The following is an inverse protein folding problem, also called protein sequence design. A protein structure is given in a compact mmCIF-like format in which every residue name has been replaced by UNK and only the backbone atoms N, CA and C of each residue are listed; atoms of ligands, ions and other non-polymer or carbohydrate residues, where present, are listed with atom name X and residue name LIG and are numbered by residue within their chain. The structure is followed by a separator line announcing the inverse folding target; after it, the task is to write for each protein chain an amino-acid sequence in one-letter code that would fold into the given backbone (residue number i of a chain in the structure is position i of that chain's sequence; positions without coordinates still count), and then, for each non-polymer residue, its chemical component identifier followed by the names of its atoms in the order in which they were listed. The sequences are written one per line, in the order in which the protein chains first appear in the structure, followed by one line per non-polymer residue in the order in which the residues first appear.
data_IF_701329580599
#
_entry.id   IF_701329580599
#
_cell.length_a   1.000
_cell.length_b   1.000
_cell.length_c   1.000
_cell.angle_alpha   90.00
_cell.angle_beta   90.00
_cell.angle_gamma   90.00
#
_symmetry.space_group_name_H-M   'P 1'
#
loop_
_entity.id
_entity.type
_entity.pdbx_description
1 polymer ?
#
# COMPACT_ATOMS: atom_id res chain seq x y z
N UNK A 1 5.47 -14.78 26.86
CA UNK A 1 4.75 -13.36 27.42
C UNK A 1 3.59 -13.35 26.18
N UNK A 2 2.82 -13.14 26.23
CA UNK A 2 1.29 -12.77 25.43
C UNK A 2 1.15 -11.16 26.07
N UNK A 3 1.36 -10.61 24.75
CA UNK A 3 0.88 -9.14 25.21
C UNK A 3 -0.37 -8.79 23.86
N UNK A 4 -1.30 -9.12 24.97
CA UNK A 4 -2.85 -8.90 24.50
C UNK A 4 -3.06 -7.56 24.25
N UNK A 5 -3.76 -6.72 23.21
CA UNK A 5 -3.92 -5.40 23.12
C UNK A 5 -5.42 -5.33 23.01
N UNK A 6 -6.29 -5.01 23.78
CA UNK A 6 -7.85 -5.40 23.26
C UNK A 6 -8.15 -4.23 22.90
N UNK A 7 -8.61 -4.22 21.92
CA UNK A 7 -9.63 -3.27 21.07
C UNK A 7 -10.91 -2.90 21.78
N UNK A 8 -11.67 -2.09 22.01
CA UNK A 8 -12.47 -1.45 22.95
C UNK A 8 -14.08 -2.56 22.72
N UNK A 9 -13.66 -3.89 22.97
CA UNK A 9 -15.05 -4.33 23.06
C UNK A 9 -15.52 -4.71 24.62
N UNK A 10 -15.96 -4.14 25.34
CA UNK A 10 -16.62 -5.05 26.90
C UNK A 10 -16.82 -6.38 26.52
N UNK A 11 -16.10 -7.13 27.05
CA UNK A 11 -16.07 -8.75 27.46
C UNK A 11 -16.22 -9.20 28.85
N UNK A 12 -17.48 -9.44 29.21
CA UNK A 12 -17.76 -9.68 30.78
C UNK A 12 -17.64 -11.27 30.60
N UNK A 13 -16.82 -11.51 31.84
CA UNK A 13 -16.46 -12.70 31.82
C UNK A 13 -17.49 -13.79 32.99
N UNK A 14 -17.92 -14.55 32.65
CA UNK A 14 -18.38 -15.27 33.42
C UNK A 14 -17.78 -16.21 33.86
N UNK A 15 -16.87 -17.15 34.48
CA UNK A 15 -16.34 -17.71 35.00
C UNK A 15 -17.07 -19.13 35.70
N UNK A 16 -17.71 -20.28 35.23
CA UNK A 16 -17.92 -21.03 35.56
C UNK A 16 -17.02 -22.09 35.60
N UNK A 17 -17.10 -22.32 36.82
CA UNK A 17 -15.72 -24.04 37.24
C UNK A 17 -16.63 -25.18 36.55
N UNK A 18 -16.04 -25.77 36.18
CA UNK A 18 -16.57 -27.46 36.06
C UNK A 18 -15.51 -28.33 36.15
N UNK A 19 -15.56 -29.23 37.31
CA UNK A 19 -14.63 -30.57 37.71
C UNK A 19 -14.10 -31.14 36.54
N UNK A 20 -12.89 -31.53 37.51
CA UNK A 20 -12.05 -32.84 37.00
C UNK A 20 -12.59 -34.10 36.25
N UNK A 21 -12.49 -34.74 35.05
CA UNK A 21 -12.16 -35.98 34.90
C UNK A 21 -11.06 -36.44 33.72
N UNK A 22 -10.29 -38.16 34.33
CA UNK A 22 -8.82 -38.13 33.79
C UNK A 22 -9.08 -38.29 32.36
N UNK A 23 -8.29 -38.22 31.59
CA UNK A 23 -8.19 -38.78 30.25
C UNK A 23 -7.08 -38.24 29.26
N UNK A 24 -5.93 -39.27 29.13
CA UNK A 24 -4.93 -38.92 28.29
C UNK A 24 -4.45 -37.43 27.91
N UNK A 25 -3.13 -37.07 28.30
CA UNK A 25 -2.44 -35.81 27.90
C UNK A 25 -2.46 -35.39 26.79
N UNK A 26 -3.27 -34.74 26.04
CA UNK A 26 -3.23 -34.22 24.68
C UNK A 26 -2.90 -32.73 24.99
N UNK A 27 -1.51 -32.47 24.12
CA UNK A 27 -1.28 -31.43 24.26
C UNK A 27 -2.04 -30.06 24.52
N UNK A 28 -1.85 -28.65 25.41
CA UNK A 28 -2.33 -28.15 25.23
C UNK A 28 -2.83 -27.16 24.03
N UNK A 29 -2.10 -27.53 23.18
CA UNK A 29 -2.73 -27.00 21.73
C UNK A 29 -3.21 -27.42 20.97
N UNK A 30 -3.72 -28.86 20.72
CA UNK A 30 -4.68 -29.37 20.53
C UNK A 30 -6.11 -29.51 20.37
N UNK A 31 -6.34 -29.06 21.54
CA UNK A 31 -7.86 -28.22 21.98
C UNK A 31 -8.05 -26.97 21.34
N UNK A 32 -7.07 -26.31 20.89
CA UNK A 32 -7.50 -25.05 19.86
C UNK A 32 -6.62 -24.96 18.32
N UNK A 33 -6.37 -26.46 17.98
CA UNK A 33 -5.80 -26.38 16.77
C UNK A 33 -6.65 -26.41 15.59
N UNK A 34 -8.35 -26.51 15.88
CA UNK A 34 -9.07 -26.69 14.84
C UNK A 34 -9.28 -25.34 14.01
N UNK A 35 -9.14 -24.33 14.96
CA UNK A 35 -8.80 -22.62 14.56
C UNK A 35 -8.45 -22.61 13.35
N UNK A 36 -7.26 -23.44 12.92
CA UNK A 36 -6.61 -23.31 11.83
C UNK A 36 -7.13 -23.63 10.37
N UNK A 37 -8.34 -24.43 10.53
CA UNK A 37 -8.90 -24.98 9.39
C UNK A 37 -10.11 -23.97 9.00
N UNK A 38 -10.22 -22.40 10.19
CA UNK A 38 -11.01 -21.82 9.03
C UNK A 38 -9.81 -20.65 8.41
N UNK A 39 -8.49 -21.09 8.27
CA UNK A 39 -7.56 -19.91 7.48
C UNK A 39 -7.62 -20.33 6.30
N UNK A 40 -8.00 -19.27 5.35
CA UNK A 40 -8.69 -19.93 3.66
C UNK A 40 -7.16 -19.54 2.93
N UNK A 41 -6.78 -20.30 2.45
CA UNK A 41 -5.80 -20.73 1.06
C UNK A 41 -6.51 -19.50 0.36
N UNK A 42 -5.33 -18.75 0.09
CA UNK A 42 -5.60 -17.64 -1.18
C UNK A 42 -4.17 -18.13 -2.44
N UNK A 43 -4.17 -19.40 -2.38
CA UNK A 43 -3.27 -19.14 -4.00
C UNK A 43 -3.56 -18.63 -5.05
N UNK A 44 -2.50 -17.75 -5.59
CA UNK A 44 -2.98 -17.12 -6.90
C UNK A 44 -2.84 -18.11 -8.07
N UNK A 45 -3.08 -17.45 -9.03
CA UNK A 45 -3.91 -18.51 -10.30
C UNK A 45 -2.44 -18.34 -11.23
N UNK A 46 -1.53 -19.75 -11.55
CA UNK A 46 -0.25 -20.57 -12.00
C UNK A 46 0.18 -19.55 -13.52
N UNK A 47 1.05 -19.61 -13.98
CA UNK A 47 1.29 -18.54 -15.09
C UNK A 47 1.27 -17.63 -15.44
N UNK A 48 0.49 -16.81 -14.20
CA UNK A 48 0.01 -15.40 -14.88
C UNK A 48 0.89 -14.53 -13.33
N UNK A 49 1.02 -13.36 -14.23
CA UNK A 49 1.74 -12.57 -13.61
C UNK A 49 0.92 -11.90 -12.59
N UNK A 50 1.72 -11.54 -11.39
CA UNK A 50 0.94 -11.33 -9.98
C UNK A 50 1.74 -9.80 -9.36
N UNK A 51 0.89 -8.59 -9.39
CA UNK A 51 0.73 -6.98 -9.31
C UNK A 51 0.37 -6.79 -8.13
N UNK A 52 1.41 -6.28 -6.87
CA UNK A 52 1.44 -5.55 -5.54
C UNK A 52 1.18 -4.19 -5.46
N UNK A 53 -0.15 -3.79 -5.42
CA UNK A 53 -0.24 -1.89 -5.31
C UNK A 53 -0.13 -1.24 -4.24
N UNK A 54 0.71 -0.55 -3.70
CA UNK A 54 0.95 -0.22 -2.66
C UNK A 54 0.31 1.09 -2.99
N UNK A 55 -0.20 1.49 -1.46
CA UNK A 55 -1.15 3.54 -1.49
C UNK A 55 -1.03 3.42 -0.46
N UNK A 56 -0.62 5.37 -0.41
CA UNK A 56 -0.31 5.55 1.56
C UNK A 56 -1.64 6.20 1.62
N UNK A 57 -1.95 5.37 2.79
CA UNK A 57 -3.05 6.11 3.66
C UNK A 57 -3.26 7.42 4.03
N UNK A 58 -4.41 8.10 3.84
CA UNK A 58 -5.02 9.17 3.67
C UNK A 58 -3.69 10.39 3.64
N UNK A 59 -2.63 10.28 2.65
CA UNK A 59 -1.45 10.65 2.20
C UNK A 59 -1.40 12.00 2.09
N UNK A 60 -2.58 12.68 1.82
CA UNK A 60 -3.25 13.83 1.58
C UNK A 60 -2.67 14.62 2.92
N UNK A 61 -3.32 14.36 3.93
CA UNK A 61 -3.11 14.56 5.23
C UNK A 61 -1.98 14.41 5.95
N UNK A 62 -1.43 13.88 5.47
CA UNK A 62 0.47 13.15 5.60
C UNK A 62 1.33 14.19 5.10
N UNK A 63 1.04 14.43 3.93
CA UNK A 63 1.95 15.95 3.61
C UNK A 63 1.72 17.15 3.24
N UNK A 64 0.26 17.05 3.93
CA UNK A 64 -0.15 18.49 4.25
C UNK A 64 0.58 18.72 5.67
N UNK A 65 0.94 17.79 7.04
CA UNK A 65 1.26 17.93 8.11
C UNK A 65 2.60 17.59 8.20
N UNK A 66 3.42 17.11 7.15
CA UNK A 66 4.86 16.90 6.87
C UNK A 66 5.14 18.36 5.96
N UNK A 67 4.17 19.15 5.29
CA UNK A 67 5.01 20.08 4.90
C UNK A 67 5.45 19.97 3.13
N UNK A 68 5.07 19.18 2.55
CA UNK A 68 4.67 18.70 1.64
C UNK A 68 4.72 20.10 0.31
N UNK A 69 6.12 19.90 -0.49
CA UNK A 69 5.95 21.35 -1.48
C UNK A 69 4.82 20.56 -2.70
N UNK A 70 4.17 21.16 -3.40
CA UNK A 70 2.96 21.29 -4.17
C UNK A 70 3.38 22.19 -5.21
N UNK A 71 3.30 21.13 -6.21
CA UNK A 71 2.43 20.04 -6.82
C UNK A 71 3.02 18.41 -6.72
N UNK A 72 4.53 18.70 -6.73
CA UNK A 72 5.43 17.89 -6.06
C UNK A 72 6.30 17.62 -5.66
N UNK A 73 6.71 17.06 -4.35
CA UNK A 73 7.72 16.96 -3.47
C UNK A 73 8.86 16.04 -3.76
N UNK A 74 9.88 16.48 -4.49
CA UNK A 74 10.99 15.92 -5.18
C UNK A 74 11.71 14.56 -3.55
N UNK A 75 11.60 15.08 -2.65
CA UNK A 75 12.40 14.71 -1.50
C UNK A 75 10.96 13.14 -1.44
N UNK A 76 10.01 13.44 -1.04
CA UNK A 76 9.00 12.19 -0.98
C UNK A 76 9.25 11.04 -1.71
N UNK A 77 9.32 12.08 -3.35
CA UNK A 77 9.23 10.80 -4.53
C UNK A 77 10.58 9.99 -4.17
N UNK A 78 12.05 10.76 -4.32
CA UNK A 78 13.18 10.04 -4.40
C UNK A 78 13.11 8.90 -2.86
N UNK A 79 12.50 9.09 -1.35
CA UNK A 79 12.20 8.37 -0.04
C UNK A 79 11.24 6.71 -1.01
N UNK A 80 10.12 7.22 -1.70
CA UNK A 80 8.97 5.93 -2.18
C UNK A 80 10.07 5.42 -3.39
N UNK A 81 10.77 6.13 -4.16
CA UNK A 81 12.21 5.19 -5.18
C UNK A 81 12.99 4.52 -4.01
N UNK A 82 13.50 4.87 -3.14
CA UNK A 82 14.53 4.48 -1.78
C UNK A 82 13.83 3.21 -1.80
N UNK A 83 12.43 3.35 -0.92
CA UNK A 83 11.73 2.44 -0.35
C UNK A 83 11.75 1.25 -1.25
N UNK A 84 11.21 1.60 -2.52
CA UNK A 84 10.45 0.35 -3.47
C UNK A 84 11.90 -0.50 -4.35
N UNK A 85 13.28 0.11 -4.15
CA UNK A 85 14.20 -0.34 -4.55
C UNK A 85 14.49 -1.05 -3.43
N UNK A 86 14.42 -1.05 -2.27
CA UNK A 86 14.63 -2.04 -0.92
C UNK A 86 13.78 -3.19 -0.95
N UNK A 87 12.83 -2.79 -1.24
CA UNK A 87 11.69 -4.47 -1.77
C UNK A 87 12.06 -5.03 -2.70
N UNK A 88 12.68 -4.52 -3.27
CA UNK A 88 12.92 -5.20 -4.76
C UNK A 88 14.19 -5.94 -4.69
N UNK A 89 15.32 -5.53 -3.57
CA UNK A 89 17.00 -6.19 -3.11
C UNK A 89 15.98 -6.89 -2.43
N UNK A 90 15.36 -6.93 -1.20
CA UNK A 90 14.75 -7.98 0.07
C UNK A 90 14.17 -8.99 -0.54
N UNK A 91 13.15 -8.87 -1.78
CA UNK A 91 12.16 -9.74 -2.38
C UNK A 91 12.45 -10.20 -3.61
N UNK A 92 12.54 -11.07 -3.69
CA UNK A 92 12.86 -12.13 -4.81
C UNK A 92 11.69 -12.51 -6.08
N UNK A 93 12.37 -12.42 -7.22
CA UNK A 93 10.78 -12.57 -8.19
C UNK A 93 10.38 -11.25 -8.64
N UNK A 94 10.65 -10.10 -8.23
CA UNK A 94 9.98 -8.90 -8.88
C UNK A 94 10.95 -8.53 -10.10
N UNK A 95 9.91 -8.49 -11.35
CA UNK A 95 10.55 -7.90 -12.56
C UNK A 95 10.73 -6.59 -12.48
N UNK A 96 9.94 -5.93 -12.32
CA UNK A 96 9.67 -3.97 -12.52
C UNK A 96 8.95 -3.96 -11.40
N UNK A 97 8.91 -2.72 -10.81
CA UNK A 97 8.20 -1.87 -9.90
C UNK A 97 7.98 -0.25 -10.79
N UNK A 98 6.96 0.38 -11.11
CA UNK A 98 6.44 1.90 -11.08
C UNK A 98 5.80 2.15 -9.71
N UNK A 99 6.04 3.54 -10.02
CA UNK A 99 5.67 4.46 -8.91
C UNK A 99 5.56 5.64 -9.34
N UNK A 100 4.09 6.22 -8.61
CA UNK A 100 3.96 7.47 -8.62
C UNK A 100 3.30 8.11 -8.22
N UNK A 101 2.98 9.49 -7.31
CA UNK A 101 2.38 10.10 -6.23
C UNK A 101 3.15 9.16 -5.30
N UNK A 102 1.81 8.78 -4.77
CA UNK A 102 2.00 8.33 -3.21
C UNK A 102 1.75 6.31 -3.38
N UNK A 103 1.38 6.31 -4.66
CA UNK A 103 1.46 4.52 -4.85
C UNK A 103 2.79 3.89 -5.38
N UNK A 104 2.73 2.55 -5.42
CA UNK A 104 3.74 1.74 -6.01
C UNK A 104 3.20 0.62 -6.30
N UNK A 105 3.57 -0.12 -7.31
CA UNK A 105 3.11 -1.27 -7.57
C UNK A 105 4.46 -2.23 -8.30
N UNK A 106 4.25 -3.48 -7.74
CA UNK A 106 5.78 -4.63 -7.71
C UNK A 106 5.04 -5.57 -8.45
N UNK A 107 5.39 -6.05 -9.70
CA UNK A 107 5.19 -6.87 -10.97
C UNK A 107 6.04 -8.29 -10.36
N UNK A 108 5.43 -9.59 -9.67
CA UNK A 108 5.83 -10.43 -9.58
C UNK A 108 5.93 -11.58 -10.78
N UNK A 109 6.82 -11.87 -10.99
CA UNK A 109 7.00 -12.77 -12.75
C UNK A 109 6.28 -14.01 -12.32
N UNK A 110 5.84 -14.39 -13.62
CA UNK A 110 4.59 -15.10 -14.01
C UNK A 110 4.78 -16.88 -13.23
N UNK A 111 6.02 -17.06 -13.18
CA UNK A 111 6.40 -18.57 -12.98
C UNK A 111 6.88 -18.67 -11.36
N UNK A 112 7.18 -17.26 -10.78
CA UNK A 112 7.73 -16.95 -9.43
C UNK A 112 6.33 -18.49 -8.52
N UNK A 113 6.89 -19.73 -7.49
CA UNK A 113 6.37 -20.17 -6.91
C UNK A 113 6.87 -19.85 -5.39
N UNK A 114 7.15 -18.22 -5.13
CA UNK A 114 7.62 -17.25 -3.36
C UNK A 114 5.84 -18.30 -2.55
N UNK A 115 6.38 -18.13 -1.82
CA UNK A 115 5.32 -18.69 -0.66
C UNK A 115 4.27 -19.53 -0.71
N UNK A 116 4.37 -20.62 -2.12
CA UNK A 116 3.24 -20.96 -2.65
C UNK A 116 2.09 -20.08 -3.42
N UNK A 117 2.69 -19.07 -3.86
CA UNK A 117 2.16 -18.33 -4.30
C UNK A 117 0.33 -17.45 -3.62
N UNK A 118 1.16 -17.77 -2.06
CA UNK A 118 -0.04 -17.05 -1.62
C UNK A 118 -0.49 -15.19 -1.49
N UNK A 119 -1.33 -14.95 -2.26
CA UNK A 119 -1.84 -13.53 -1.82
C UNK A 119 -1.63 -12.95 -0.85
N UNK A 120 -2.19 -12.88 0.06
CA UNK A 120 -1.31 -12.80 1.49
C UNK A 120 -0.35 -12.54 1.66
N UNK A 121 1.09 -13.49 1.30
CA UNK A 121 2.42 -13.61 1.57
C UNK A 121 2.93 -12.22 0.65
N UNK A 122 2.14 -12.17 -1.07
CA UNK A 122 2.85 -11.20 -1.27
C UNK A 122 2.34 -9.98 -0.88
N UNK A 123 1.22 -9.48 -0.57
CA UNK A 123 0.57 -8.42 -0.09
C UNK A 123 1.54 -7.82 1.27
N UNK A 124 1.69 -8.95 2.07
CA UNK A 124 2.29 -8.43 3.56
C UNK A 124 3.56 -8.24 3.78
N UNK A 125 4.37 -9.26 3.18
CA UNK A 125 5.56 -9.28 2.49
C UNK A 125 5.90 -7.46 2.12
N UNK A 126 5.54 -7.23 0.92
CA UNK A 126 5.71 -6.09 0.26
C UNK A 126 5.18 -4.92 0.95
N UNK A 127 3.82 -4.36 1.64
CA UNK A 127 3.65 -3.61 2.50
C UNK A 127 4.41 -3.22 3.53
N UNK A 128 4.91 -4.63 4.54
CA UNK A 128 5.26 -3.83 5.65
C UNK A 128 6.82 -3.90 5.41
N UNK A 129 7.54 -4.04 4.18
CA UNK A 129 8.84 -3.84 4.02
C UNK A 129 9.15 -2.59 3.95
N UNK A 130 7.55 -1.91 2.77
CA UNK A 130 7.28 -1.03 2.24
C UNK A 130 7.43 0.14 3.47
N UNK A 131 6.70 -0.12 4.18
CA UNK A 131 6.52 0.95 5.51
C UNK A 131 7.68 1.00 6.44
N UNK A 132 7.88 -0.06 6.58
CA UNK A 132 9.27 0.28 7.37
C UNK A 132 10.55 0.80 6.52
N UNK A 133 10.77 0.38 5.99
CA UNK A 133 11.80 1.54 4.90
C UNK A 133 11.51 2.37 4.88
N UNK A 134 10.09 3.18 4.50
CA UNK A 134 9.84 4.47 4.65
C UNK A 134 9.76 5.00 5.81
N UNK A 135 9.39 4.75 7.05
CA UNK A 135 10.10 5.20 8.43
C UNK A 135 11.48 5.39 8.48
N UNK A 136 12.46 4.25 8.12
CA UNK A 136 13.99 3.93 7.92
C UNK A 136 14.89 5.10 7.44
N UNK A 137 14.49 4.95 6.30
CA UNK A 137 15.19 6.13 5.46
C UNK A 137 14.65 7.59 5.35
N UNK A 138 13.75 8.30 6.25
CA UNK A 138 12.96 8.86 6.45
C UNK A 138 14.05 10.23 6.39
N UNK A 139 15.31 9.62 8.04
CA UNK A 139 15.84 10.63 8.05
C UNK A 139 16.91 11.00 6.61
N UNK A 140 17.53 9.96 5.60
CA UNK A 140 17.77 10.67 4.50
C UNK A 140 17.31 11.69 3.56
N UNK A 141 15.61 11.64 3.36
CA UNK A 141 15.60 12.97 2.80
C UNK A 141 14.84 14.08 2.92
N UNK A 142 14.76 13.35 4.50
CA UNK A 142 13.94 14.59 5.46
C UNK A 142 14.99 14.75 6.32
N UNK A 143 15.81 15.46 6.46
CA UNK A 143 16.79 15.96 7.52
C UNK A 143 16.53 16.40 8.74
N UNK A 144 15.69 17.45 8.53
CA UNK A 144 15.20 18.84 9.21
C UNK A 144 14.42 18.48 10.06
N UNK A 145 13.11 17.67 9.18
CA UNK A 145 12.22 17.68 9.46
C UNK A 145 11.73 16.07 9.89
N UNK A 146 11.35 16.09 11.56
CA UNK A 146 10.97 14.13 12.02
C UNK A 146 9.64 13.81 11.49
N UNK A 147 9.97 12.87 11.35
CA UNK A 147 8.31 12.18 11.37
C UNK A 147 7.44 12.06 12.40
N UNK A 148 6.40 12.79 12.08
CA UNK A 148 5.16 12.70 12.94
C UNK A 148 4.62 11.87 13.32
N UNK A 149 4.21 11.03 12.34
CA UNK A 149 3.26 9.83 12.87
C UNK A 149 3.43 8.84 11.81
N UNK A 150 3.51 7.15 12.46
CA UNK A 150 3.92 6.51 11.51
C UNK A 150 2.79 6.15 10.06
N UNK A 151 3.58 6.31 8.86
CA UNK A 151 2.52 6.02 7.71
C UNK A 151 1.70 4.50 7.81
N UNK A 152 0.50 4.59 7.57
CA UNK A 152 0.31 3.13 7.15
C UNK A 152 -0.02 3.40 5.15
N UNK A 153 0.01 1.75 4.81
CA UNK A 153 0.02 1.85 3.25
C UNK A 153 -1.24 0.73 2.97
N UNK A 154 -2.12 0.98 2.64
CA UNK A 154 -2.86 -0.14 1.84
C UNK A 154 -2.02 -1.07 0.71
N UNK A 155 -1.79 -2.44 0.34
CA UNK A 155 -2.05 -3.15 -0.38
C UNK A 155 -3.18 -3.95 -0.94
N UNK A 156 -3.05 -4.30 -2.75
CA UNK A 156 -3.48 -4.98 -2.98
C UNK A 156 -3.13 -6.42 -3.89
N UNK A 157 -3.27 -7.02 -4.49
CA UNK A 157 -3.15 -8.27 -4.83
C UNK A 157 -3.59 -8.24 -6.08
N UNK A 158 -3.10 -7.97 -7.51
CA UNK A 158 -4.37 -8.28 -9.01
C UNK A 158 -3.01 -9.31 -9.98
N UNK A 159 -4.09 -10.12 -10.24
CA UNK A 159 -3.41 -11.16 -11.24
C UNK A 159 -3.95 -10.91 -12.80
N UNK A 160 -2.65 -10.86 -13.67
CA UNK A 160 -2.83 -10.41 -15.07
C UNK A 160 -2.86 -11.64 -15.95
N UNK A 161 -3.50 -12.38 -16.64
CA UNK A 161 -3.40 -13.58 -17.28
C UNK A 161 -1.88 -13.40 -18.50
N UNK A 162 -2.52 -12.49 -19.12
CA UNK A 162 -1.24 -12.29 -20.29
C UNK A 162 -0.04 -10.95 -20.06
N UNK A 163 0.92 -10.86 -21.18
CA UNK A 163 1.64 -10.16 -20.85
C UNK A 163 1.01 -8.55 -21.64
N UNK A 164 -0.06 -8.97 -22.55
CA UNK A 164 -0.63 -7.72 -22.99
C UNK A 164 -1.74 -6.87 -21.68
N UNK A 165 -2.28 -7.74 -20.61
CA UNK A 165 -2.79 -7.08 -19.49
C UNK A 165 -1.89 -6.40 -18.63
N UNK A 166 -0.90 -6.96 -18.62
CA UNK A 166 -0.05 -6.04 -17.63
C UNK A 166 0.33 -5.04 -18.50
N UNK A 167 0.98 -4.98 -19.42
CA UNK A 167 1.38 -3.75 -20.30
C UNK A 167 0.54 -2.64 -20.35
N UNK A 168 -1.16 -2.43 -20.68
CA UNK A 168 -2.08 -2.00 -20.29
C UNK A 168 -1.93 -1.61 -19.06
N UNK A 169 -1.83 -2.46 -17.77
CA UNK A 169 -2.17 -2.07 -16.43
C UNK A 169 -1.15 -0.50 -15.92
N UNK A 170 0.17 -0.77 -16.49
CA UNK A 170 1.21 0.04 -16.39
C UNK A 170 0.77 1.22 -17.22
N UNK A 171 0.58 1.14 -18.45
CA UNK A 171 0.61 2.28 -19.42
C UNK A 171 -0.93 3.12 -18.55
N UNK A 172 -2.02 2.19 -18.30
CA UNK A 172 -3.06 2.99 -17.42
C UNK A 172 -2.68 3.89 -16.10
N UNK A 173 -1.33 2.94 -15.11
CA UNK A 173 -0.78 4.00 -14.64
C UNK A 173 -0.12 4.88 -15.10
N UNK A 174 0.69 4.99 -15.86
CA UNK A 174 1.51 5.83 -16.55
C UNK A 174 0.41 7.17 -17.21
N UNK A 175 -0.33 7.08 -17.75
CA UNK A 175 -1.76 7.93 -18.01
C UNK A 175 -2.10 8.10 -16.88
N UNK A 176 -2.56 7.84 -15.64
CA UNK A 176 -3.05 8.50 -14.55
C UNK A 176 -2.20 9.45 -14.10
N UNK A 177 -0.74 9.21 -13.84
CA UNK A 177 0.11 9.89 -13.56
C UNK A 177 0.52 11.05 -14.60
N UNK A 178 0.19 10.95 -15.47
CA UNK A 178 0.31 11.99 -16.66
C UNK A 178 -0.95 13.03 -16.33
N UNK A 179 -1.71 12.37 -16.67
CA UNK A 179 -3.61 13.73 -16.60
C UNK A 179 -3.27 14.23 -14.39
N UNK A 180 -3.07 13.69 -13.62
CA UNK A 180 -2.64 13.60 -12.39
C UNK A 180 -1.86 15.05 -12.55
N UNK A 181 -1.07 14.79 -12.50
CA UNK A 181 -0.18 15.51 -12.74
C UNK A 181 0.47 16.83 -13.44
N UNK A 182 -0.61 16.83 -14.27
CA UNK A 182 -0.63 18.17 -15.23
C UNK A 182 -1.96 18.58 -14.81
N UNK A 183 -2.83 18.21 -14.42
CA UNK A 183 -4.04 18.53 -13.34
C UNK A 183 -3.56 19.62 -12.08
N UNK A 184 -2.72 18.77 -11.08
CA UNK A 184 -1.98 19.23 -9.97
C UNK A 184 -0.86 20.35 -10.64
N UNK A 185 0.02 20.40 -11.33
CA UNK A 185 0.57 21.47 -11.78
C UNK A 185 -0.17 22.95 -12.20
N UNK A 186 -0.66 22.74 -13.36
CA UNK A 186 -1.98 24.11 -13.26
C UNK A 186 -2.29 24.25 -12.11
N UNK A 187 -3.23 23.09 -11.35
CA UNK A 187 -3.92 24.11 -10.08
C UNK A 187 -2.65 24.40 -9.46
N UNK A 188 -1.73 24.28 -8.92
CA UNK A 188 -1.25 24.50 -7.89
C UNK A 188 -0.60 25.96 -8.29
N UNK A 189 -0.17 25.98 -10.08
CA UNK A 189 0.64 27.35 -10.19
C UNK A 189 -1.00 28.25 -10.26
N UNK A 190 -2.24 27.90 -10.52
CA UNK A 190 -2.83 29.04 -10.42
C UNK A 190 -3.53 29.60 -9.04
N UNK A 191 -3.00 28.62 -7.78
CA UNK A 191 -3.05 28.81 -6.46
C UNK A 191 -1.97 29.94 -5.78
N UNK A 192 -0.81 29.29 -6.21
CA UNK A 192 0.72 30.02 -5.55
C UNK A 192 0.91 31.24 -6.74
N UNK A 193 0.84 31.37 -7.99
CA UNK A 193 1.56 32.58 -8.48
C UNK A 193 -0.23 33.52 -9.26
N UNK A 194 -1.09 32.54 -9.50
CA UNK A 194 -2.45 33.13 -10.11
C UNK A 194 -2.72 34.07 -8.71
N UNK A 195 -2.69 33.63 -7.36
CA UNK A 195 -3.02 33.91 -5.73
C UNK A 195 -5.05 33.70 -5.90
N UNK A 196 -5.24 32.77 -6.64
CA UNK A 196 -6.65 32.05 -6.63
C UNK A 196 -6.81 30.80 -5.42
N UNK A 197 -7.84 31.27 -4.61
CA UNK A 197 -8.53 30.38 -3.89
C UNK A 197 -8.63 28.84 -4.25
N UNK A 198 -8.45 27.87 -3.61
CA UNK A 198 -8.41 26.33 -4.46
C UNK A 198 -9.88 26.08 -4.65
N UNK A 199 -10.65 26.63 -4.30
CA UNK A 199 -12.28 26.62 -4.93
C UNK A 199 -12.31 27.16 -6.08
N UNK A 200 -11.72 28.67 -6.55
CA UNK A 200 -11.51 28.89 -7.48
C UNK A 200 -11.02 28.50 -8.94
N UNK A 201 -9.62 28.33 -8.37
CA UNK A 201 -8.79 27.08 -8.90
C UNK A 201 -9.45 26.13 -9.25
N UNK A 202 -9.91 25.63 -9.03
CA UNK A 202 -10.74 23.91 -9.17
C UNK A 202 -12.09 24.18 -9.98
N UNK A 203 -13.06 25.29 -9.85
CA UNK A 203 -13.93 26.00 -10.94
C UNK A 203 -13.18 26.35 -12.40
N UNK A 204 -12.18 26.93 -12.24
CA UNK A 204 -11.50 27.41 -13.34
C UNK A 204 -11.10 26.30 -14.23
N UNK A 205 -10.51 25.23 -13.46
CA UNK A 205 -10.25 23.63 -14.73
C UNK A 205 -11.24 22.87 -14.76
N UNK A 206 -12.49 22.75 -14.28
CA UNK A 206 -13.95 22.05 -14.28
C UNK A 206 -13.87 22.40 -15.75
N UNK A 207 -14.29 23.13 -16.33
CA UNK A 207 -14.20 23.70 -17.73
C UNK A 207 -13.49 23.49 -19.03
N UNK A 208 -12.26 23.17 -18.45
CA UNK A 208 -11.31 22.59 -19.39
C UNK A 208 -11.12 21.13 -19.50
N UNK A 209 -11.63 20.45 -18.78
CA UNK A 209 -12.05 19.02 -18.25
C UNK A 209 -12.78 18.35 -19.49
N UNK A 210 -14.02 19.47 -19.49
CA UNK A 210 -15.11 18.66 -19.86
C UNK A 210 -14.87 18.65 -21.94
N UNK A 211 -13.81 18.98 -21.98
CA UNK A 211 -13.47 19.56 -23.63
C UNK A 211 -12.85 17.90 -23.75
N UNK A 212 -12.68 16.99 -22.55
CA UNK A 212 -11.96 15.98 -22.99
C UNK A 212 -12.79 14.50 -23.12
N UNK A 213 -13.85 14.89 -23.13
CA UNK A 213 -14.73 13.39 -23.00
C UNK A 213 -15.14 13.52 -24.14
N UNK A 214 -15.20 12.64 -25.20
CA UNK A 214 -15.86 12.66 -26.52
C UNK A 214 -16.64 11.49 -25.69
N UNK A 215 -18.23 11.46 -26.61
CA UNK A 215 -18.88 10.37 -25.97
C UNK A 215 -18.49 9.32 -26.92
#
# INVERSE_FOLDING_TARGET
MCSLVLGRYSWCPAFVLWRTSSGSAGMAKSKFEYVKEFEVQDTCLRNCWVVVRVDGKNFHRFSEQHNFTKPNDIRALQLMNRCAKNVMKELDNICIAYGSSDEYSFVFHKNSNWHKRRASKFMTHVVSQFASSYVFYWKEFFSSQPILYPPGFDGRVVIYPSEENLKDYLSWRQADCHINNMYNTVFWALVQKGGLTPAKAQERLRVSTSIASPS
#
